data_IF_763649477552
#
_entry.id   IF_763649477552
#
_cell.length_a   1.000
_cell.length_b   1.000
_cell.length_c   1.000
_cell.angle_alpha   90.00
_cell.angle_beta   90.00
_cell.angle_gamma   90.00
#
_symmetry.space_group_name_H-M   'P 1'
#
loop_
_entity.id
_entity.type
_entity.pdbx_description
1 polymer ?
#
# COMPACT_ATOMS: atom_id res chain seq x y z
N UNK A 1 -25.60 -29.18 -0.01
CA UNK A 1 -25.84 -30.25 -1.24
C UNK A 1 -25.62 -29.11 -2.31
N UNK A 2 -25.02 -29.53 -3.63
CA UNK A 2 -25.20 -29.77 -5.15
C UNK A 2 -25.51 -28.30 -5.69
N UNK A 3 -24.74 -27.53 -5.86
CA UNK A 3 -24.13 -27.99 -7.34
C UNK A 3 -25.01 -27.57 -8.99
N UNK A 4 -25.13 -26.47 -9.09
CA UNK A 4 -25.09 -26.32 -10.84
C UNK A 4 -24.00 -25.45 -11.47
N UNK A 5 -23.12 -26.14 -12.51
CA UNK A 5 -22.41 -25.75 -13.26
C UNK A 5 -23.02 -25.61 -14.60
N UNK A 6 -23.03 -23.71 -15.37
CA UNK A 6 -23.63 -24.10 -16.41
C UNK A 6 -22.05 -24.10 -17.46
N UNK A 7 -21.61 -25.23 -17.66
CA UNK A 7 -21.19 -25.53 -18.67
C UNK A 7 -21.43 -24.78 -20.13
N UNK A 8 -20.55 -24.08 -20.63
CA UNK A 8 -21.05 -23.38 -22.00
C UNK A 8 -20.04 -24.09 -23.12
N UNK A 9 -20.40 -25.12 -23.32
CA UNK A 9 -20.07 -26.01 -24.59
C UNK A 9 -19.54 -24.43 -25.54
N UNK A 10 -18.19 -25.09 -26.30
CA UNK A 10 -17.93 -24.64 -27.66
C UNK A 10 -18.92 -25.30 -28.61
N UNK A 11 -19.36 -25.13 -30.42
CA UNK A 11 -18.06 -24.90 -31.05
C UNK A 11 -18.19 -24.35 -32.46
N UNK A 12 -17.59 -23.53 -33.23
CA UNK A 12 -17.84 -23.58 -34.28
C UNK A 12 -15.75 -23.84 -35.10
N UNK A 13 -15.83 -24.96 -35.74
CA UNK A 13 -15.01 -25.40 -36.53
C UNK A 13 -15.07 -24.61 -38.15
N UNK A 14 -14.10 -23.49 -38.18
CA UNK A 14 -14.08 -23.33 -39.80
C UNK A 14 -12.58 -23.56 -39.94
N UNK A 15 -11.97 -24.68 -40.30
CA UNK A 15 -11.22 -25.11 -40.92
C UNK A 15 -10.99 -24.97 -42.54
N UNK A 16 -9.91 -24.36 -43.14
CA UNK A 16 -9.48 -24.68 -44.71
C UNK A 16 -8.26 -24.14 -44.59
N UNK A 17 -7.32 -24.68 -44.78
CA UNK A 17 -5.72 -24.92 -45.62
C UNK A 17 -6.11 -24.94 -46.81
N UNK A 18 -4.75 -25.24 -47.45
CA UNK A 18 -4.24 -23.84 -47.64
C UNK A 18 -3.17 -23.73 -49.41
N UNK A 19 -2.84 -22.95 -49.40
CA UNK A 19 -1.74 -22.48 -50.65
C UNK A 19 -1.14 -21.28 -51.35
N UNK A 20 0.12 -20.99 -50.77
CA UNK A 20 0.98 -20.53 -51.71
C UNK A 20 1.85 -19.92 -50.48
N UNK A 21 3.46 -20.44 -51.45
CA UNK A 21 4.27 -19.82 -51.03
C UNK A 21 5.19 -20.18 -49.69
N UNK A 22 6.29 -21.55 -49.60
CA UNK A 22 7.33 -21.11 -49.26
C UNK A 22 7.75 -19.74 -48.53
N UNK A 23 8.38 -19.38 -48.17
CA UNK A 23 9.77 -18.95 -47.45
C UNK A 23 10.37 -18.93 -45.99
N UNK A 24 11.41 -19.42 -46.02
CA UNK A 24 12.49 -19.63 -45.04
C UNK A 24 12.49 -19.40 -43.49
N UNK A 25 13.19 -20.66 -43.06
CA UNK A 25 13.49 -20.80 -41.56
C UNK A 25 14.43 -19.51 -41.74
N UNK A 26 13.76 -18.58 -40.40
CA UNK A 26 15.00 -17.68 -39.82
C UNK A 26 14.07 -18.01 -37.91
N UNK A 27 15.33 -18.61 -37.28
CA UNK A 27 14.75 -18.81 -35.84
C UNK A 27 14.51 -17.64 -35.26
N UNK A 28 13.02 -17.38 -34.65
CA UNK A 28 12.74 -16.42 -33.97
C UNK A 28 12.93 -16.87 -32.52
N UNK A 29 14.39 -16.04 -31.97
CA UNK A 29 14.87 -16.33 -30.82
C UNK A 29 13.72 -15.31 -30.33
N UNK A 30 13.30 -16.50 -28.84
CA UNK A 30 12.29 -15.48 -28.13
C UNK A 30 13.19 -14.50 -27.15
N UNK A 31 12.84 -13.15 -27.99
CA UNK A 31 13.39 -12.19 -27.23
C UNK A 31 12.74 -12.25 -25.88
N UNK A 32 14.18 -12.56 -24.58
CA UNK A 32 13.95 -12.36 -23.29
C UNK A 32 13.28 -10.95 -22.79
N UNK A 33 12.56 -10.15 -23.10
CA UNK A 33 12.64 -9.06 -22.84
C UNK A 33 12.36 -8.80 -21.58
N UNK A 34 13.62 -9.71 -20.22
CA UNK A 34 13.94 -8.52 -19.33
C UNK A 34 14.93 -7.55 -19.35
N UNK A 35 14.55 -6.93 -19.71
CA UNK A 35 15.76 -6.06 -20.06
C UNK A 35 16.98 -5.36 -18.55
N UNK A 36 17.21 -4.83 -18.36
CA UNK A 36 18.40 -4.65 -17.01
C UNK A 36 17.53 -3.58 -16.65
N UNK A 37 17.02 -3.32 -15.58
CA UNK A 37 16.63 -2.56 -14.98
C UNK A 37 17.44 -1.99 -14.19
N UNK A 38 18.16 -0.37 -15.02
CA UNK A 38 18.89 0.19 -14.89
C UNK A 38 18.50 1.42 -13.64
N UNK A 39 18.18 0.52 -12.33
CA UNK A 39 18.03 1.52 -10.91
C UNK A 39 18.76 0.45 -10.05
N UNK A 40 19.76 0.98 -9.85
CA UNK A 40 20.46 0.36 -8.18
C UNK A 40 20.29 0.63 -7.38
N UNK A 41 19.72 -0.69 -6.13
CA UNK A 41 19.55 -1.15 -5.29
C UNK A 41 20.29 -0.42 -4.05
N UNK A 42 21.02 0.14 -4.44
CA UNK A 42 22.53 0.82 -3.72
C UNK A 42 21.90 2.00 -2.55
N UNK A 43 20.96 2.67 -2.74
CA UNK A 43 20.45 3.27 -2.02
C UNK A 43 18.57 2.66 -1.06
N UNK A 44 18.73 1.76 -0.98
CA UNK A 44 17.77 0.87 -0.37
C UNK A 44 18.56 0.83 1.07
N UNK A 45 17.84 1.55 1.98
CA UNK A 45 17.92 1.45 3.53
C UNK A 45 18.59 2.80 3.68
N UNK A 46 19.52 3.61 3.18
CA UNK A 46 20.16 4.41 3.38
C UNK A 46 19.66 5.52 4.48
N UNK A 47 18.62 6.22 4.24
CA UNK A 47 18.24 7.02 5.31
C UNK A 47 17.75 6.18 6.85
N UNK A 48 17.35 4.74 6.93
CA UNK A 48 17.03 4.22 8.11
C UNK A 48 18.27 4.17 8.85
N UNK A 49 19.93 3.77 7.97
CA UNK A 49 20.84 3.43 9.06
C UNK A 49 21.49 5.11 9.36
N UNK A 50 21.20 6.44 8.19
CA UNK A 50 21.85 7.63 8.87
C UNK A 50 21.33 7.72 9.90
N UNK A 51 20.24 8.11 10.23
CA UNK A 51 19.01 8.38 11.56
C UNK A 51 19.54 8.24 12.84
N UNK A 52 20.52 8.79 13.62
CA UNK A 52 20.56 8.51 14.97
C UNK A 52 19.31 7.17 15.74
N UNK A 53 19.37 6.33 16.04
CA UNK A 53 18.68 5.52 16.59
C UNK A 53 18.10 6.16 18.19
N UNK A 54 17.51 7.15 18.07
CA UNK A 54 16.76 7.57 19.25
C UNK A 54 15.97 5.94 20.37
N UNK A 55 16.39 6.27 21.32
CA UNK A 55 15.46 5.13 22.24
C UNK A 55 14.12 5.49 22.85
N UNK A 56 13.38 4.88 22.55
CA UNK A 56 12.19 5.23 23.43
C UNK A 56 12.03 5.54 24.92
N UNK A 57 11.93 6.73 24.78
CA UNK A 57 11.77 7.34 26.54
C UNK A 57 10.34 6.42 27.00
N UNK A 58 10.85 5.89 28.57
CA UNK A 58 9.64 5.45 29.28
C UNK A 58 8.27 6.36 29.54
N UNK A 59 6.98 6.31 28.99
CA UNK A 59 6.19 7.01 28.97
C UNK A 59 5.33 6.52 29.47
N UNK A 60 4.16 6.38 30.81
CA UNK A 60 3.22 6.13 31.85
C UNK A 60 2.50 5.29 30.76
N UNK A 61 1.79 4.19 30.87
CA UNK A 61 0.69 3.74 30.52
C UNK A 61 -0.35 4.54 30.21
N UNK A 62 -0.97 4.98 29.00
CA UNK A 62 -2.37 5.26 29.07
C UNK A 62 -3.37 4.88 29.82
N UNK A 63 -4.12 4.99 30.23
CA UNK A 63 -5.40 3.64 30.35
C UNK A 63 -6.21 3.96 29.10
N UNK A 64 -6.81 2.37 29.45
CA UNK A 64 -7.75 2.11 27.90
C UNK A 64 -9.20 2.23 28.15
N UNK A 65 -9.77 2.11 27.12
CA UNK A 65 -11.55 1.97 27.20
C UNK A 65 -11.99 3.37 27.31
N UNK A 66 -13.04 3.03 28.87
CA UNK A 66 -13.83 3.84 29.17
C UNK A 66 -12.96 4.94 30.10
N UNK A 67 -12.55 4.96 31.08
CA UNK A 67 -11.37 5.95 31.45
C UNK A 67 -10.82 6.87 30.63
N UNK A 68 -10.31 6.36 29.81
CA UNK A 68 -9.77 6.95 28.35
C UNK A 68 -10.49 8.52 27.84
N UNK A 69 -12.00 7.40 27.58
CA UNK A 69 -12.61 8.34 27.06
C UNK A 69 -13.26 9.52 27.84
N UNK A 70 -13.51 9.46 29.09
CA UNK A 70 -13.73 9.82 30.01
C UNK A 70 -12.80 11.26 30.10
N UNK A 71 -11.38 10.36 30.33
CA UNK A 71 -10.42 11.97 30.27
C UNK A 71 -10.29 12.91 29.00
N UNK A 72 -10.68 12.34 27.95
CA UNK A 72 -10.67 13.04 26.44
C UNK A 72 -12.05 13.79 26.62
N UNK A 73 -13.45 13.54 26.96
CA UNK A 73 -14.09 14.12 27.27
C UNK A 73 -14.07 15.51 27.85
N UNK A 74 -13.35 15.19 29.27
CA UNK A 74 -13.14 16.29 30.27
C UNK A 74 -11.92 17.41 29.52
N UNK A 75 -11.06 16.50 28.68
CA UNK A 75 -10.04 17.61 27.95
C UNK A 75 -10.78 18.63 27.06
N UNK A 76 -11.76 18.31 26.70
CA UNK A 76 -12.61 18.72 25.23
C UNK A 76 -13.55 19.71 25.19
N UNK A 77 -14.33 19.15 26.62
CA UNK A 77 -15.53 20.11 26.89
C UNK A 77 -15.82 20.80 27.84
N UNK A 78 -15.54 19.90 29.32
CA UNK A 78 -14.96 20.44 30.57
C UNK A 78 -13.96 21.64 31.09
N UNK A 79 -12.76 21.10 30.87
CA UNK A 79 -11.49 21.79 31.18
C UNK A 79 -11.44 22.90 30.07
N UNK A 80 -11.55 22.49 28.83
CA UNK A 80 -11.49 23.97 27.28
C UNK A 80 -12.67 24.75 28.08
N UNK A 81 -12.67 25.90 28.74
CA UNK A 81 -13.34 27.22 28.58
C UNK A 81 -12.56 27.48 27.61
N UNK A 82 -12.77 28.30 26.43
CA UNK A 82 -12.87 28.89 25.15
C UNK A 82 -12.56 30.32 25.80
N UNK A 83 -11.04 30.67 26.50
CA UNK A 83 -10.61 32.05 26.53
C UNK A 83 -11.03 32.81 25.43
N UNK A 84 -10.80 34.15 25.48
CA UNK A 84 -11.07 35.66 24.75
C UNK A 84 -9.96 34.92 23.31
N UNK A 85 -9.90 34.78 22.52
CA UNK A 85 -9.21 34.18 21.46
C UNK A 85 -9.66 32.91 20.21
N UNK A 86 -8.37 33.05 19.99
CA UNK A 86 -8.37 31.80 18.94
C UNK A 86 -8.00 30.47 19.56
N UNK A 87 -9.22 29.58 18.83
CA UNK A 87 -9.04 28.50 19.92
C UNK A 87 -7.40 27.54 19.64
N UNK A 88 -6.66 27.29 20.15
CA UNK A 88 -5.35 26.82 20.04
C UNK A 88 -5.49 25.27 19.99
N UNK A 89 -4.91 24.45 18.91
CA UNK A 89 -4.91 23.01 18.72
C UNK A 89 -4.44 22.22 19.54
N UNK A 90 -4.72 20.64 20.03
CA UNK A 90 -3.89 19.79 21.34
C UNK A 90 -2.87 19.69 20.90
N UNK A 91 -2.17 19.76 19.82
CA UNK A 91 -0.65 19.85 19.56
C UNK A 91 0.11 21.14 19.22
N UNK A 92 -0.25 22.37 19.56
CA UNK A 92 0.20 23.28 19.03
C UNK A 92 1.76 23.88 19.71
N UNK A 93 2.51 23.33 19.20
CA UNK A 93 4.20 23.82 19.37
C UNK A 93 4.13 25.08 19.38
N UNK A 94 3.77 25.90 20.05
CA UNK A 94 3.92 27.45 20.03
C UNK A 94 4.74 27.82 21.47
N UNK A 95 5.84 28.00 21.49
CA UNK A 95 7.27 28.14 22.41
C UNK A 95 6.62 29.73 22.91
#
# INVERSE_FOLDING_TARGET
>A
MAISYRFWAKPVMFALPPLLSRRLAEGVRFTSAMGKVHGSLARAGKVRGQTPKVAKQDKKKKPRGRAYKRMQYNRRFVTAVVGFGKKRGPNSSEK
#
